data_IF_938316128278
#
_entry.id   IF_938316128278
#
_cell.length_a   1.000
_cell.length_b   1.000
_cell.length_c   1.000
_cell.angle_alpha   90.00
_cell.angle_beta   90.00
_cell.angle_gamma   90.00
#
_symmetry.space_group_name_H-M   'P 1'
#
loop_
_entity.id
_entity.type
_entity.pdbx_description
1 polymer ?
#
# COMPACT_ATOMS: atom_id res chain seq x y z
N UNK A 1 7.06 -10.90 -21.00
CA UNK A 1 7.18 -9.63 -20.58
C UNK A 1 5.48 -9.23 -19.76
N UNK A 2 4.67 -9.59 -20.50
CA UNK A 2 3.17 -9.52 -19.63
C UNK A 2 3.07 -10.09 -18.81
N UNK A 3 3.31 -11.11 -18.28
CA UNK A 3 3.32 -11.89 -16.45
C UNK A 3 3.75 -10.31 -15.85
N UNK A 4 5.19 -10.46 -15.91
CA UNK A 4 6.33 -9.32 -15.01
C UNK A 4 5.37 -8.04 -14.75
N UNK A 5 4.84 -7.03 -16.10
CA UNK A 5 3.83 -6.11 -15.78
C UNK A 5 3.17 -6.56 -14.56
N UNK A 6 2.19 -7.22 -14.61
CA UNK A 6 0.87 -7.46 -13.17
C UNK A 6 1.79 -7.42 -12.43
N UNK A 7 2.90 -8.71 -12.15
CA UNK A 7 3.36 -9.06 -11.08
C UNK A 7 4.21 -7.18 -10.59
N UNK A 8 4.50 -6.15 -11.30
CA UNK A 8 5.18 -5.48 -10.49
C UNK A 8 3.82 -4.76 -9.99
N UNK A 9 3.10 -3.99 -10.84
CA UNK A 9 2.09 -3.20 -10.41
C UNK A 9 1.02 -4.15 -9.13
N UNK A 10 1.58 -5.66 -8.96
CA UNK A 10 1.22 -6.16 -7.42
C UNK A 10 1.62 -6.07 -6.89
N UNK A 11 2.99 -5.94 -6.61
CA UNK A 11 4.19 -5.63 -5.50
C UNK A 11 3.72 -4.39 -5.57
N UNK A 12 3.86 -3.48 -6.01
CA UNK A 12 3.72 -1.80 -6.27
C UNK A 12 2.57 -0.98 -5.21
N UNK A 13 1.72 -2.22 -5.95
CA UNK A 13 0.08 -1.73 -5.29
C UNK A 13 -0.07 -2.49 -3.67
N UNK A 14 0.02 -3.54 -3.55
CA UNK A 14 0.34 -4.07 -2.20
C UNK A 14 1.04 -3.29 -1.48
N UNK A 15 2.53 -2.64 -1.81
CA UNK A 15 3.44 -2.08 -1.34
C UNK A 15 2.50 -0.37 -0.71
N UNK A 16 2.17 0.15 -1.65
CA UNK A 16 1.43 1.02 -1.34
C UNK A 16 0.67 0.96 -0.21
N UNK A 17 -0.39 -0.20 0.29
CA UNK A 17 -1.34 -0.21 1.47
C UNK A 17 -0.64 -0.44 2.70
N UNK A 18 0.52 -1.86 2.56
CA UNK A 18 0.95 -2.53 3.81
C UNK A 18 2.53 -2.25 3.75
N UNK A 19 3.29 -1.31 2.74
CA UNK A 19 4.86 -1.41 3.23
C UNK A 19 4.71 -0.33 4.00
N UNK A 20 5.98 -0.23 4.85
CA UNK A 20 6.15 0.85 5.47
C UNK A 20 7.00 1.83 4.83
N UNK A 21 6.23 3.07 4.87
CA UNK A 21 7.40 4.87 4.51
C UNK A 21 8.33 4.50 4.99
N UNK A 22 9.47 4.83 4.38
CA UNK A 22 10.71 4.91 5.55
C UNK A 22 11.29 6.30 6.12
N UNK A 23 10.18 7.22 5.60
CA UNK A 23 9.96 9.00 5.78
C UNK A 23 9.10 9.17 7.04
N UNK A 24 8.13 8.04 6.96
CA UNK A 24 7.14 7.72 7.97
C UNK A 24 7.78 7.53 9.62
N UNK A 25 8.38 6.12 9.55
CA UNK A 25 8.97 5.98 9.99
C UNK A 25 10.42 6.13 10.32
N UNK A 26 11.10 7.01 9.72
CA UNK A 26 12.14 7.50 10.60
C UNK A 26 12.15 9.07 10.84
N UNK A 27 11.23 9.70 10.13
CA UNK A 27 10.92 11.47 10.34
C UNK A 27 9.88 11.71 11.02
N UNK A 28 8.55 11.38 10.48
CA UNK A 28 6.92 11.48 10.77
C UNK A 28 7.05 10.72 12.26
N UNK A 29 7.19 10.06 12.33
CA UNK A 29 6.48 9.12 13.75
C UNK A 29 7.75 9.68 15.21
N UNK A 30 8.93 9.84 15.18
CA UNK A 30 9.43 10.64 16.31
C UNK A 30 9.34 11.83 16.32
N UNK A 31 8.59 12.89 14.96
CA UNK A 31 8.13 14.11 15.09
C UNK A 31 6.27 14.35 15.65
N UNK A 32 5.54 13.25 15.52
CA UNK A 32 4.17 12.98 15.91
C UNK A 32 4.37 12.29 17.50
N UNK A 33 5.91 11.90 17.50
CA UNK A 33 6.05 11.48 19.37
C UNK A 33 5.78 12.62 20.56
N UNK A 34 6.41 13.80 19.76
CA UNK A 34 6.54 15.07 20.27
C UNK A 34 5.68 16.09 20.66
N UNK A 35 4.54 15.77 20.00
CA UNK A 35 3.56 16.64 20.29
C UNK A 35 2.32 16.20 21.87
N UNK A 36 1.46 17.39 21.65
CA UNK A 36 0.60 16.31 22.99
C UNK A 36 -0.25 15.37 21.95
N UNK A 37 -0.93 15.03 22.91
CA UNK A 37 -2.30 14.08 23.10
C UNK A 37 -3.13 14.66 21.87
N UNK A 38 -3.72 15.84 22.41
CA UNK A 38 -4.97 16.36 21.28
C UNK A 38 -4.11 16.16 19.78
N UNK A 39 -3.27 16.94 20.04
CA UNK A 39 -3.14 17.14 18.35
C UNK A 39 -2.53 15.81 17.60
N UNK A 40 -2.28 14.31 18.44
CA UNK A 40 -1.75 13.41 18.05
C UNK A 40 -3.04 12.43 17.56
N UNK A 41 -4.05 12.49 18.23
CA UNK A 41 -5.22 11.98 18.20
C UNK A 41 -6.17 12.82 17.01
N UNK A 42 -6.29 14.31 16.16
CA UNK A 42 -6.43 14.46 16.03
C UNK A 42 -5.75 14.75 14.18
N UNK A 43 -4.58 14.81 14.30
CA UNK A 43 -3.78 14.55 12.80
C UNK A 43 -3.68 13.00 12.49
N UNK A 44 -3.82 11.60 13.93
CA UNK A 44 -3.85 10.13 13.25
C UNK A 44 -5.33 10.18 12.72
N UNK A 45 -6.26 10.50 13.76
CA UNK A 45 -7.57 10.42 12.97
C UNK A 45 -8.01 11.05 11.67
N UNK A 46 -7.73 11.98 11.45
CA UNK A 46 -7.53 12.30 9.48
C UNK A 46 -6.71 11.86 8.70
N UNK A 47 -5.70 11.31 9.11
CA UNK A 47 -4.88 10.10 8.36
C UNK A 47 -5.77 9.16 8.15
N UNK A 48 -6.17 8.67 9.43
CA UNK A 48 -7.31 7.31 8.89
C UNK A 48 -8.28 7.65 8.35
N UNK A 49 -9.05 9.02 8.34
CA UNK A 49 -9.97 8.92 7.46
C UNK A 49 -9.60 9.71 5.82
N UNK A 50 -8.14 10.04 5.68
CA UNK A 50 -8.13 9.32 4.41
C UNK A 50 -7.25 8.64 3.89
N UNK A 51 -6.77 7.54 4.64
CA UNK A 51 -6.39 6.45 4.55
C UNK A 51 -7.37 5.35 4.11
N UNK A 52 -8.57 5.47 4.98
CA UNK A 52 -9.65 4.42 4.89
C UNK A 52 -10.34 4.83 3.43
N UNK A 53 -10.17 5.76 2.64
CA UNK A 53 -10.97 6.50 1.67
C UNK A 53 -10.33 5.53 0.72
N UNK A 54 -8.88 6.20 0.36
CA UNK A 54 -8.31 6.26 -0.94
C UNK A 54 -7.36 4.99 -0.63
N UNK A 55 -6.99 4.16 0.39
CA UNK A 55 -6.32 2.63 0.55
C UNK A 55 -6.91 1.41 0.00
N UNK A 56 -8.43 1.86 -0.34
CA UNK A 56 -9.13 0.42 -1.16
C UNK A 56 -8.99 0.68 -2.64
N UNK A 57 -8.26 1.62 -3.21
CA UNK A 57 -7.55 1.63 -4.90
C UNK A 57 -6.95 1.18 -5.38
N UNK A 58 -5.80 1.38 -4.41
CA UNK A 58 -4.12 0.86 -4.59
C UNK A 58 -4.12 -0.54 -4.23
N UNK A 59 -4.85 -0.82 -3.26
CA UNK A 59 -5.23 -2.58 -2.59
C UNK A 59 -6.28 -3.01 -3.66
N UNK A 60 -7.35 -3.02 -4.26
CA UNK A 60 -8.11 -3.31 -5.50
C UNK A 60 -7.21 -3.71 -6.43
N UNK A 61 -6.32 -2.75 -6.96
CA UNK A 61 -5.44 -2.51 -8.23
C UNK A 61 -4.16 -3.95 -7.91
N UNK A 62 -3.34 -3.75 -6.71
CA UNK A 62 -2.76 -4.45 -6.95
C UNK A 62 -3.01 -6.01 -6.70
N UNK A 63 -4.52 -6.20 -6.05
CA UNK A 63 -4.56 -7.62 -6.37
C UNK A 63 -5.43 -8.16 -7.60
N UNK A 64 -6.14 -7.48 -8.32
CA UNK A 64 -6.19 -7.60 -9.08
C UNK A 64 -5.65 -7.95 -10.62
N UNK A 65 -4.14 -7.39 -10.27
CA UNK A 65 -2.84 -7.35 -10.75
C UNK A 65 -2.54 -9.04 -10.49
N UNK A 66 -2.10 -9.00 -9.46
CA UNK A 66 -1.99 -10.49 -8.47
C UNK A 66 -2.39 -11.83 -9.29
N UNK A 67 -4.30 -11.63 -9.29
CA UNK A 67 -4.91 -12.77 -10.06
C UNK A 67 -4.63 -12.65 -11.68
N UNK A 68 -4.35 -11.57 -12.16
CA UNK A 68 -4.23 -11.54 -13.71
C UNK A 68 -2.50 -12.24 -13.83
N UNK A 69 -1.76 -11.30 -12.88
CA UNK A 69 -0.38 -12.55 -13.16
C UNK A 69 -0.14 -13.69 -12.75
N UNK A 70 -1.29 -14.67 -11.86
CA UNK A 70 -1.19 -15.38 -11.88
C UNK A 70 -1.70 -16.50 -12.99
N UNK A 71 -3.14 -15.61 -13.16
CA UNK A 71 -3.67 -16.46 -14.38
C UNK A 71 -2.93 -16.96 -15.55
N UNK A 72 -2.06 -15.46 -16.02
CA UNK A 72 -1.26 -15.79 -17.32
C UNK A 72 -0.20 -16.59 -16.89
N UNK A 73 0.81 -16.66 -15.63
CA UNK A 73 1.54 -17.44 -15.93
C UNK A 73 1.06 -18.82 -15.53
N UNK A 74 0.28 -19.42 -14.84
CA UNK A 74 -0.58 -20.65 -15.27
C UNK A 74 -0.98 -21.01 -16.36
N UNK A 75 -1.84 -20.30 -17.43
CA UNK A 75 -1.84 -20.50 -18.71
C UNK A 75 -0.59 -20.83 -20.21
N UNK A 76 0.35 -19.96 -18.96
CA UNK A 76 1.37 -20.28 -20.27
C UNK A 76 2.78 -21.57 -19.72
N UNK A 77 1.93 -21.59 -18.97
CA UNK A 77 3.09 -23.36 -18.03
C UNK A 77 4.11 -22.98 -17.28
N UNK A 78 3.97 -21.75 -16.58
CA UNK A 78 5.48 -20.49 -16.23
C UNK A 78 4.56 -20.48 -14.62
N UNK A 79 4.38 -21.80 -14.31
CA UNK A 79 4.16 -21.99 -12.94
C UNK A 79 5.42 -21.64 -11.87
#
# INVERSE_FOLDING_TARGET
MVVMLFAVIAVLGTGVVYGTDVFCATVLRPALARIDDRALLATTGNIHRFGDRRMPVPGVIGLAAAATSAALAAASGRW
#
